data_IF_395079568484
#
_entry.id   IF_395079568484
#
_cell.length_a   1.000
_cell.length_b   1.000
_cell.length_c   1.000
_cell.angle_alpha   90.00
_cell.angle_beta   90.00
_cell.angle_gamma   90.00
#
_symmetry.space_group_name_H-M   'P 1'
#
loop_
_entity.id
_entity.type
_entity.pdbx_description
1 polymer ?
#
# COMPACT_ATOMS: atom_id res chain seq x y z
N UNK A 1 -22.41 -2.25 -1.92
CA UNK A 1 -21.84 -1.78 -3.43
C UNK A 1 -22.63 -2.97 -4.19
N UNK A 2 -22.86 -2.83 -5.45
CA UNK A 2 -22.72 -3.93 -6.50
C UNK A 2 -21.65 -4.37 -7.19
N UNK A 3 -21.74 -5.45 -8.29
CA UNK A 3 -20.23 -5.69 -8.74
C UNK A 3 -20.84 -4.62 -9.87
N UNK A 4 -21.30 -4.16 -10.62
CA UNK A 4 -21.09 -3.23 -11.67
C UNK A 4 -20.66 -1.66 -11.15
N UNK A 5 -20.95 -1.43 -10.14
CA UNK A 5 -20.29 -0.16 -9.31
C UNK A 5 -18.95 -0.61 -8.82
N UNK A 6 -18.69 -1.44 -7.89
CA UNK A 6 -17.25 -1.49 -7.82
C UNK A 6 -16.70 -1.54 -9.50
N UNK A 7 -16.58 -2.50 -10.03
CA UNK A 7 -16.40 -2.22 -11.41
C UNK A 7 -15.83 -1.10 -11.96
N UNK A 8 -17.16 -0.28 -11.99
CA UNK A 8 -16.74 1.58 -12.33
C UNK A 8 -16.31 2.34 -11.71
N UNK A 9 -15.84 2.21 -10.43
CA UNK A 9 -15.30 2.56 -9.49
C UNK A 9 -13.69 2.46 -9.68
N UNK A 10 -13.61 0.82 -10.09
CA UNK A 10 -11.99 0.74 -10.00
C UNK A 10 -11.56 1.22 -11.82
N UNK A 11 -12.56 1.00 -12.60
CA UNK A 11 -11.78 1.60 -13.63
C UNK A 11 -11.40 2.84 -13.69
N UNK A 12 -12.31 4.03 -13.07
CA UNK A 12 -11.91 5.30 -12.79
C UNK A 12 -10.59 5.66 -12.21
N UNK A 13 -10.32 4.80 -11.22
CA UNK A 13 -9.12 4.68 -10.67
C UNK A 13 -8.08 3.95 -11.47
N UNK A 14 -8.01 3.38 -12.43
CA UNK A 14 -7.19 2.75 -13.24
C UNK A 14 -6.72 3.50 -14.24
N UNK A 15 -8.02 4.31 -15.06
CA UNK A 15 -7.74 5.10 -15.95
C UNK A 15 -6.55 6.43 -14.90
N UNK A 16 -6.94 6.98 -14.51
CA UNK A 16 -6.15 7.57 -13.43
C UNK A 16 -4.62 7.68 -12.88
N UNK A 17 -4.36 6.27 -12.83
CA UNK A 17 -3.28 5.44 -12.83
C UNK A 17 -2.37 4.95 -13.72
N UNK A 18 -3.06 4.92 -15.13
CA UNK A 18 -2.17 4.29 -16.36
C UNK A 18 -2.27 6.08 -16.84
N UNK A 19 -3.23 6.64 -17.32
CA UNK A 19 -3.30 8.33 -17.86
C UNK A 19 -2.61 9.23 -17.30
N UNK A 20 -2.89 9.30 -16.17
CA UNK A 20 -3.02 9.72 -15.38
C UNK A 20 -4.41 11.23 -15.35
N UNK A 21 -4.34 12.28 -14.46
CA UNK A 21 -5.12 13.39 -14.28
C UNK A 21 -5.58 13.17 -13.18
N UNK A 22 -6.32 14.10 -12.59
CA UNK A 22 -6.82 14.50 -10.97
C UNK A 22 -7.99 14.16 -11.14
N UNK A 23 -8.18 13.48 -10.12
CA UNK A 23 -9.66 12.78 -9.68
C UNK A 23 -10.83 13.94 -8.50
N UNK A 24 -11.19 14.47 -8.69
CA UNK A 24 -11.94 15.38 -7.60
C UNK A 24 -12.72 14.42 -6.55
N UNK A 25 -13.80 13.50 -7.29
CA UNK A 25 -13.91 12.87 -6.09
C UNK A 25 -14.97 11.53 -7.22
N UNK A 26 -15.11 10.44 -6.54
CA UNK A 26 -15.90 9.58 -7.47
C UNK A 26 -17.37 9.96 -7.13
N UNK A 27 -18.29 9.64 -8.58
CA UNK A 27 -19.74 9.83 -8.22
C UNK A 27 -20.28 9.19 -6.68
N UNK A 28 -20.79 9.94 -5.93
CA UNK A 28 -21.92 9.55 -4.65
C UNK A 28 -22.24 7.79 -4.87
N UNK A 29 -22.83 7.06 -5.69
CA UNK A 29 -23.10 5.52 -5.93
C UNK A 29 -21.63 4.65 -6.33
N UNK A 30 -20.88 5.31 -6.33
CA UNK A 30 -19.12 4.89 -6.34
C UNK A 30 -18.29 4.83 -5.15
N UNK A 31 -18.71 5.54 -4.65
CA UNK A 31 -18.02 5.48 -3.16
C UNK A 31 -18.27 4.45 -2.57
N UNK A 32 -16.89 4.03 -1.94
CA UNK A 32 -16.96 2.55 -1.11
C UNK A 32 -17.65 3.75 0.55
N UNK A 33 -18.38 2.91 1.15
CA UNK A 33 -19.00 3.20 2.11
C UNK A 33 -17.96 2.90 3.88
N UNK A 34 -17.44 1.80 3.04
CA UNK A 34 -16.56 1.53 4.54
C UNK A 34 -15.15 0.40 4.05
N UNK A 35 -14.61 0.04 4.50
CA UNK A 35 -13.65 -0.77 4.01
C UNK A 35 -13.49 -2.00 3.73
N UNK A 36 -14.40 -2.44 3.48
CA UNK A 36 -14.86 -3.82 3.04
C UNK A 36 -15.55 -3.60 1.74
N UNK A 37 -15.98 -2.93 1.68
CA UNK A 37 -16.38 -1.94 0.00
C UNK A 37 -15.17 -1.66 -0.51
N UNK A 38 -14.42 -1.06 -0.10
CA UNK A 38 -13.02 -0.19 -0.66
C UNK A 38 -12.05 -1.74 -0.76
N UNK A 39 -11.74 -2.25 0.06
CA UNK A 39 -11.15 -3.47 -0.55
C UNK A 39 -11.42 -4.09 -2.08
N UNK A 40 -12.61 -4.36 -1.93
CA UNK A 40 -13.39 -4.75 -3.35
C UNK A 40 -13.07 -4.16 -4.52
N UNK A 41 -13.55 -3.02 -4.16
CA UNK A 41 -12.62 -1.81 -5.42
C UNK A 41 -11.12 -1.89 -5.61
N UNK A 42 -10.09 -2.25 -4.91
CA UNK A 42 -9.03 -2.27 -4.92
C UNK A 42 -8.39 -3.75 -5.48
N UNK A 43 -9.26 -4.73 -5.12
CA UNK A 43 -9.17 -6.33 -5.93
C UNK A 43 -9.50 -5.99 -6.85
N UNK A 44 -10.29 -5.18 -7.59
CA UNK A 44 -10.97 -5.15 -8.92
C UNK A 44 -9.94 -4.38 -9.47
N UNK A 45 -9.68 -3.42 -8.71
CA UNK A 45 -8.52 -2.27 -9.67
C UNK A 45 -7.36 -2.98 -9.69
N UNK A 46 -6.78 -3.84 -9.05
CA UNK A 46 -5.19 -4.77 -9.17
C UNK A 46 -5.90 -5.79 -10.34
N UNK A 47 -6.83 -6.51 -10.81
CA UNK A 47 -6.87 -6.99 -11.58
C UNK A 47 -6.89 -6.67 -13.46
N UNK A 48 -8.03 -5.28 -12.69
CA UNK A 48 -7.81 -4.32 -14.13
C UNK A 48 -6.49 -4.06 -15.13
N UNK A 49 -5.82 -4.20 -13.77
CA UNK A 49 -4.17 -3.31 -13.75
C UNK A 49 -3.18 -4.55 -14.51
N UNK A 50 -3.28 -5.43 -14.23
CA UNK A 50 -2.63 -6.70 -14.47
C UNK A 50 -3.38 -7.24 -15.97
N UNK A 51 -4.48 -7.04 -15.91
CA UNK A 51 -4.54 -7.43 -17.27
C UNK A 51 -4.02 -6.36 -18.31
N UNK A 52 -4.40 -5.14 -17.83
CA UNK A 52 -3.44 -3.83 -18.92
C UNK A 52 -1.71 -4.01 -19.28
N UNK A 53 -1.31 -4.88 -18.41
CA UNK A 53 -0.45 -5.47 -18.35
C UNK A 53 0.87 -4.59 -17.11
N UNK A 54 -0.09 -3.95 -16.28
CA UNK A 54 0.81 -3.50 -14.89
C UNK A 54 1.13 -4.01 -14.06
N UNK A 55 1.39 -5.55 -14.53
CA UNK A 55 1.96 -6.93 -13.29
C UNK A 55 1.09 -6.82 -12.14
N UNK A 56 1.49 -7.76 -11.59
CA UNK A 56 0.76 -8.17 -10.31
C UNK A 56 1.00 -7.59 -9.02
N UNK A 57 0.77 -8.48 -7.91
CA UNK A 57 0.59 -7.83 -6.78
C UNK A 57 1.72 -8.88 -6.01
N UNK A 58 2.72 -7.93 -5.63
CA UNK A 58 3.92 -9.27 -5.30
C UNK A 58 3.92 -8.90 -3.48
N UNK A 59 3.50 -7.80 -3.31
CA UNK A 59 3.47 -7.13 -1.90
C UNK A 59 2.93 -6.17 -1.20
N UNK A 60 2.82 -6.08 -0.05
CA UNK A 60 1.77 -4.94 0.67
C UNK A 60 2.88 -3.81 1.19
N UNK A 61 2.01 -3.01 1.03
CA UNK A 61 2.52 -1.70 2.38
C UNK A 61 1.58 -1.40 3.26
N UNK A 62 1.39 -1.13 4.21
CA UNK A 62 0.68 -0.54 5.81
C UNK A 62 1.21 0.87 6.00
N UNK A 63 -0.02 1.77 5.36
CA UNK A 63 -0.62 2.58 5.84
C UNK A 63 -0.84 3.16 7.05
N UNK A 64 -1.17 4.30 7.76
CA UNK A 64 -1.90 4.98 8.43
C UNK A 64 -1.25 3.78 10.20
N UNK A 65 -0.02 3.69 10.04
CA UNK A 65 0.53 3.03 11.22
C UNK A 65 0.55 3.51 12.57
N UNK A 66 0.17 5.21 12.63
CA UNK A 66 0.68 6.07 13.80
C UNK A 66 -1.34 6.99 13.97
N UNK A 67 -0.82 6.77 15.65
CA UNK A 67 -2.33 7.50 16.00
C UNK A 67 -2.92 9.04 15.65
N UNK A 68 -1.81 9.63 14.74
CA UNK A 68 -2.10 11.00 14.82
C UNK A 68 -2.46 10.55 13.09
N UNK A 69 -2.28 9.65 12.45
CA UNK A 69 -2.60 10.12 10.95
C UNK A 69 -4.37 9.04 10.91
N UNK A 70 -4.23 8.23 11.96
CA UNK A 70 -5.05 7.65 12.35
C UNK A 70 -6.95 8.64 12.51
N UNK A 71 -6.22 9.45 13.61
CA UNK A 71 -7.20 10.32 13.94
C UNK A 71 -7.19 11.51 12.70
N UNK A 72 -6.44 11.89 11.67
CA UNK A 72 -6.54 12.90 10.39
C UNK A 72 -7.44 12.62 9.94
N UNK A 73 -7.47 11.42 9.18
CA UNK A 73 -8.42 10.48 8.18
C UNK A 73 -9.38 9.33 8.92
N UNK A 74 -9.56 10.33 9.99
CA UNK A 74 -10.79 9.23 10.31
C UNK A 74 -11.12 7.85 10.41
N UNK A 75 -9.82 7.31 10.29
CA UNK A 75 -9.48 5.38 10.45
C UNK A 75 -9.32 5.18 11.88
N UNK A 76 -9.68 4.24 12.35
CA UNK A 76 -9.40 3.45 13.96
C UNK A 76 -8.56 2.40 13.91
N UNK A 77 -7.83 1.98 12.43
CA UNK A 77 -6.60 0.93 12.57
C UNK A 77 -6.03 1.24 10.79
N UNK A 78 -4.86 0.82 11.18
CA UNK A 78 -3.81 0.67 9.94
C UNK A 78 -4.48 0.49 8.72
N UNK A 79 -4.49 0.75 7.16
CA UNK A 79 -4.87 0.15 6.21
C UNK A 79 -3.64 -0.37 5.41
N UNK A 80 -4.12 -1.64 4.04
CA UNK A 80 -3.45 -2.01 3.76
C UNK A 80 -3.23 -1.10 2.19
N UNK A 81 -2.04 -1.11 0.87
CA UNK A 81 -2.05 -0.98 0.09
C UNK A 81 -1.19 -2.13 -0.46
N UNK A 82 -1.16 -2.38 -1.83
CA UNK A 82 -0.53 -3.23 -2.97
C UNK A 82 0.87 -2.52 -3.36
N UNK A 83 1.98 -3.66 -3.66
CA UNK A 83 2.96 -2.84 -3.97
C UNK A 83 2.99 -4.04 -5.81
N UNK A 84 2.71 -3.43 -6.72
CA UNK A 84 2.74 -3.85 -8.23
C UNK A 84 4.10 -4.48 -8.63
N UNK A 85 4.20 -5.66 -9.33
CA UNK A 85 5.53 -5.96 -9.84
C UNK A 85 6.37 -4.85 -10.20
N UNK A 86 5.90 -4.34 -11.12
CA UNK A 86 6.80 -3.09 -12.39
C UNK A 86 7.01 -1.90 -10.89
N UNK A 87 6.42 -1.49 -10.15
CA UNK A 87 6.33 -0.74 -8.99
C UNK A 87 7.76 -0.94 -8.28
N UNK A 88 8.32 -2.48 -7.84
CA UNK A 88 9.27 -2.63 -6.77
C UNK A 88 10.84 -2.44 -7.79
N UNK A 89 11.64 -1.08 -7.10
CA UNK A 89 12.69 -1.12 -7.41
C UNK A 89 14.20 -1.90 -6.48
N UNK A 90 15.39 -2.04 -7.11
CA UNK A 90 16.19 -2.73 -6.20
C UNK A 90 17.44 -1.81 -6.05
N UNK A 91 17.99 -1.01 -5.32
CA UNK A 91 19.33 -0.14 -4.99
C UNK A 91 18.70 1.13 -5.61
N UNK A 92 18.83 1.79 -6.53
CA UNK A 92 18.20 2.78 -7.20
C UNK A 92 17.49 2.90 -8.22
N UNK A 93 16.48 3.95 -8.25
CA UNK A 93 15.79 4.55 -9.22
C UNK A 93 15.54 5.79 -9.49
N UNK A 94 15.30 6.09 -10.76
CA UNK A 94 15.41 7.47 -10.81
C UNK A 94 13.66 7.89 -11.59
N UNK A 95 12.85 8.76 -11.02
CA UNK A 95 11.91 9.30 -11.70
C UNK A 95 11.59 10.26 -12.32
N UNK A 96 10.96 10.50 -13.47
CA UNK A 96 10.44 11.77 -13.64
C UNK A 96 9.52 12.35 -12.87
N UNK A 97 9.47 13.74 -12.44
CA UNK A 97 8.74 13.94 -11.53
C UNK A 97 7.27 14.73 -12.65
N UNK A 98 7.43 15.18 -13.03
CA UNK A 98 5.92 15.10 -14.53
C UNK A 98 5.16 14.16 -14.70
N UNK A 99 5.93 12.53 -14.50
CA UNK A 99 5.14 11.66 -14.31
C UNK A 99 4.19 10.88 -13.04
N UNK A 100 4.40 11.98 -11.91
CA UNK A 100 3.35 11.87 -10.90
C UNK A 100 2.24 13.42 -10.88
N UNK A 101 1.15 13.21 -10.25
CA UNK A 101 0.29 14.08 -9.48
C UNK A 101 0.80 14.95 -8.54
N UNK A 102 0.74 14.30 -7.38
CA UNK A 102 1.07 14.92 -5.85
C UNK A 102 2.27 13.92 -5.44
N UNK A 103 3.57 13.75 -5.77
CA UNK A 103 4.29 12.83 -5.40
C UNK A 103 4.73 13.44 -3.48
N UNK A 104 4.71 12.47 -2.97
CA UNK A 104 5.53 11.96 -1.71
C UNK A 104 6.67 10.70 -1.68
N UNK A 105 7.59 11.23 -0.72
CA UNK A 105 8.62 10.29 -0.64
C UNK A 105 8.25 9.83 1.23
N UNK A 106 8.33 8.49 1.48
CA UNK A 106 7.59 8.11 2.93
C UNK A 106 9.17 7.24 2.95
N UNK A 107 10.17 7.04 4.00
CA UNK A 107 11.09 6.25 4.60
C UNK A 107 10.50 4.93 5.26
N UNK A 108 10.70 3.59 5.11
CA UNK A 108 10.32 2.55 5.36
C UNK A 108 11.18 1.77 5.77
N UNK A 109 10.50 0.70 6.46
CA UNK A 109 11.30 -0.90 6.75
C UNK A 109 10.54 -1.68 6.15
N UNK A 110 11.17 -2.32 4.84
CA UNK A 110 10.59 -3.80 3.92
C UNK A 110 11.21 -4.98 4.61
N UNK A 111 10.04 -5.90 4.65
CA UNK A 111 10.31 -7.02 5.44
C UNK A 111 9.78 -8.17 4.45
N UNK A 112 10.90 -8.85 3.70
CA UNK A 112 10.99 -9.87 2.40
C UNK A 112 10.50 -11.21 3.30
N UNK A 113 9.50 -11.71 2.79
CA UNK A 113 9.14 -13.10 3.67
C UNK A 113 9.89 -14.16 3.41
N UNK A 114 10.06 -15.49 3.98
CA UNK A 114 10.52 -16.34 4.06
C UNK A 114 9.58 -17.41 3.69
N UNK A 115 7.98 -17.51 3.62
CA UNK A 115 7.22 -18.07 3.32
C UNK A 115 5.76 -17.33 3.27
N UNK A 116 4.97 -17.45 2.84
CA UNK A 116 3.42 -16.99 2.28
C UNK A 116 2.95 -17.19 3.85
N UNK A 117 2.28 -16.35 4.31
CA UNK A 117 1.23 -16.11 5.26
C UNK A 117 0.42 -16.41 4.63
N UNK A 118 -0.98 -17.02 5.09
CA UNK A 118 -1.52 -16.86 3.65
C UNK A 118 -2.95 -16.90 4.15
N UNK A 119 -4.15 -16.86 3.66
CA UNK A 119 -5.25 -17.18 4.08
C UNK A 119 -6.01 -18.12 4.24
N UNK A 120 -6.58 -18.64 6.06
CA UNK A 120 -6.56 -19.80 6.61
C UNK A 120 -5.58 -20.29 7.09
N UNK A 121 -4.25 -19.71 7.19
CA UNK A 121 -3.34 -20.16 8.28
C UNK A 121 -3.39 -19.40 9.57
N UNK A 122 -3.47 -20.09 10.75
CA UNK A 122 -3.38 -19.75 12.17
C UNK A 122 -2.48 -17.83 11.86
N UNK A 123 -2.73 -16.97 12.49
CA UNK A 123 -2.08 -15.73 12.51
C UNK A 123 -0.65 -16.06 13.83
N UNK A 124 -0.03 -15.71 12.83
CA UNK A 124 1.61 -16.41 14.05
C UNK A 124 1.36 -15.19 15.43
N UNK A 125 1.76 -15.78 16.80
CA UNK A 125 2.07 -14.93 17.48
C UNK A 125 2.99 -14.16 17.43
N UNK A 126 3.37 -12.30 18.02
CA UNK A 126 4.11 -11.73 17.81
C UNK A 126 5.90 -12.00 17.72
N UNK A 127 5.92 -13.15 18.53
CA UNK A 127 7.47 -13.83 19.12
C UNK A 127 7.60 -14.76 17.89
N UNK A 128 6.65 -15.17 16.97
CA UNK A 128 6.58 -15.83 16.08
C UNK A 128 7.01 -15.46 14.65
N UNK A 129 6.87 -13.94 14.67
CA UNK A 129 7.24 -13.54 13.10
C UNK A 129 8.14 -13.32 12.81
N UNK A 130 9.46 -12.94 13.52
CA UNK A 130 10.74 -13.38 12.89
C UNK A 130 10.94 -14.51 12.38
N UNK A 131 10.06 -15.95 12.53
CA UNK A 131 10.15 -16.99 11.83
C UNK A 131 9.63 -16.94 10.74
N UNK A 132 9.13 -15.49 9.91
CA UNK A 132 8.62 -15.65 8.88
C UNK A 132 9.23 -14.38 7.98
N UNK A 133 10.15 -14.31 8.73
CA UNK A 133 11.11 -12.76 7.76
C UNK A 133 12.31 -13.35 7.36
N UNK A 134 12.68 -13.44 6.14
CA UNK A 134 13.42 -14.00 6.01
C UNK A 134 14.91 -12.78 5.91
N UNK A 135 14.60 -11.50 5.42
CA UNK A 135 15.27 -10.35 5.70
C UNK A 135 14.38 -9.03 6.18
N UNK A 136 15.09 -8.14 6.65
CA UNK A 136 14.83 -6.95 6.88
C UNK A 136 15.80 -5.75 5.48
N UNK A 137 15.26 -4.62 4.92
CA UNK A 137 15.39 -4.27 4.06
C UNK A 137 15.07 -2.52 4.22
N UNK A 138 16.03 -1.52 4.26
CA UNK A 138 15.51 -0.18 4.35
C UNK A 138 15.05 0.06 2.95
N UNK A 139 13.47 0.89 2.87
CA UNK A 139 12.77 0.85 2.14
C UNK A 139 12.13 2.37 1.60
N UNK A 140 12.17 2.93 0.39
CA UNK A 140 11.52 4.30 0.24
C UNK A 140 9.94 4.16 -0.56
N UNK A 141 8.93 4.69 0.11
CA UNK A 141 7.79 4.18 -0.20
C UNK A 141 7.90 5.60 -1.26
N UNK A 142 7.29 5.73 -3.08
CA UNK A 142 6.44 6.63 -3.34
C UNK A 142 5.29 6.58 -3.46
N UNK A 143 4.95 7.58 -2.76
CA UNK A 143 2.87 7.84 -2.90
C UNK A 143 2.81 8.93 -4.12
N UNK A 144 1.85 8.60 -4.80
CA UNK A 144 1.15 9.59 -5.53
C UNK A 144 -0.38 9.83 -5.12
N UNK A 145 -1.11 11.03 -4.76
CA UNK A 145 -2.38 10.59 -4.30
C UNK A 145 -2.41 11.69 -5.69
N UNK A 146 -4.27 11.43 -6.40
CA UNK A 146 -4.49 11.87 -7.62
C UNK A 146 -5.38 12.34 -7.62
N UNK A 147 -5.77 13.31 -6.38
CA UNK A 147 -7.23 13.80 -5.56
C UNK A 147 -6.86 15.28 -5.31
N UNK A 148 -7.53 16.39 -5.68
CA UNK A 148 -7.36 17.44 -5.74
C UNK A 148 -7.48 17.97 -4.22
N UNK A 149 -8.45 16.83 -3.30
CA UNK A 149 -8.09 17.02 -1.80
C UNK A 149 -8.52 16.17 -1.00
N UNK A 150 -7.65 15.15 -1.24
CA UNK A 150 -8.42 13.85 -0.32
C UNK A 150 -8.58 13.75 1.19
N UNK A 151 -8.52 14.90 1.72
CA UNK A 151 -9.05 14.94 3.07
C UNK A 151 -10.21 14.76 3.13
N UNK A 152 -10.99 15.04 1.94
CA UNK A 152 -12.44 15.35 2.08
C UNK A 152 -13.20 14.33 1.53
N UNK A 153 -12.47 13.12 1.06
CA UNK A 153 -12.91 11.93 0.61
C UNK A 153 -13.36 10.40 1.22
N UNK A 154 -12.89 10.76 2.78
CA UNK A 154 -13.01 9.60 3.52
C UNK A 154 -11.71 8.22 3.06
N UNK A 155 -11.76 7.62 4.44
CA UNK A 155 -10.20 6.13 4.20
C UNK A 155 -10.71 5.40 3.56
N UNK A 156 -12.21 5.14 3.58
CA UNK A 156 -12.74 3.88 2.30
C UNK A 156 -12.08 4.31 0.93
N UNK A 157 -12.16 5.32 0.30
CA UNK A 157 -11.90 5.99 -0.90
C UNK A 157 -10.50 5.91 -0.84
N UNK A 158 -9.69 6.28 -0.15
CA UNK A 158 -8.33 5.86 -0.25
C UNK A 158 -7.44 4.75 -0.40
N UNK A 159 -8.26 3.72 0.54
CA UNK A 159 -8.15 2.60 0.37
C UNK A 159 -8.54 1.47 -1.20
N UNK A 160 -9.36 2.35 -1.18
CA UNK A 160 -10.02 1.82 -2.69
C UNK A 160 -8.78 2.34 -3.54
N UNK A 161 -8.58 3.22 -3.99
CA UNK A 161 -7.02 3.91 -4.46
C UNK A 161 -5.67 2.99 -3.59
N UNK A 162 -5.35 1.75 -3.16
CA UNK A 162 -4.42 1.65 -2.84
C UNK A 162 -3.71 2.51 -2.13
N UNK A 163 -4.26 3.02 -1.44
CA UNK A 163 -3.88 4.09 -0.61
C UNK A 163 -2.36 5.07 -1.01
N UNK A 164 -2.60 5.67 -2.27
CA UNK A 164 -2.19 6.52 -3.09
C UNK A 164 -0.08 5.46 -3.10
N UNK A 165 -0.29 4.22 -3.14
CA UNK A 165 0.88 3.45 -3.78
C UNK A 165 1.40 3.46 -5.04
N UNK A 166 2.54 4.04 -5.08
CA UNK A 166 2.96 4.51 -6.68
C UNK A 166 4.51 3.43 -6.88
N UNK A 167 5.47 3.40 -6.20
CA UNK A 167 6.40 2.76 -6.45
C UNK A 167 7.00 2.42 -5.03
N UNK A 168 7.56 1.18 -5.44
CA UNK A 168 8.86 0.94 -3.74
C UNK A 168 10.21 1.15 -4.04
N UNK A 169 10.83 1.39 -3.59
CA UNK A 169 12.95 0.90 -4.02
C UNK A 169 13.22 0.80 -2.76
N UNK A 170 13.74 -0.59 -2.55
CA UNK A 170 14.71 -1.60 -1.50
C UNK A 170 15.63 -1.19 -2.00
N UNK A 171 16.66 -0.62 -1.05
CA UNK A 171 17.88 -1.18 -0.28
C UNK A 171 18.59 -2.64 -0.07
N UNK A 172 19.86 -2.35 -0.90
CA UNK A 172 20.87 -3.13 -0.64
C UNK A 172 21.06 -3.78 0.75
N UNK A 173 21.73 -4.89 0.83
CA UNK A 173 22.21 -5.40 1.97
C UNK A 173 20.71 -6.55 2.16
N UNK A 174 21.33 -7.73 2.63
CA UNK A 174 20.38 -8.98 3.57
C UNK A 174 21.01 -8.81 4.78
N UNK A 175 19.62 -7.80 5.60
CA UNK A 175 20.29 -8.00 7.42
C UNK A 175 18.90 -9.11 7.90
N UNK A 176 19.71 -9.91 8.34
CA UNK A 176 19.18 -11.33 8.78
C UNK A 176 18.30 -10.35 10.45
N UNK A 177 17.43 -11.10 10.49
CA UNK A 177 16.76 -10.81 12.21
C UNK A 177 17.19 -11.03 13.10
N UNK A 178 18.29 -11.21 13.97
CA UNK A 178 18.72 -11.76 15.68
C UNK A 178 17.72 -10.84 15.95
N UNK A 179 16.56 -11.22 16.70
CA UNK A 179 15.71 -11.15 17.97
C UNK A 179 16.82 -10.76 19.15
N UNK A 180 17.58 -9.78 19.60
CA UNK A 180 17.65 -9.17 20.80
C UNK A 180 16.96 -8.49 21.60
N UNK A 181 16.71 -8.89 23.07
CA UNK A 181 16.21 -8.08 23.92
C UNK A 181 17.08 -6.95 24.37
N UNK A 182 16.74 -5.38 24.11
CA UNK A 182 17.65 -4.13 24.26
C UNK A 182 17.11 -4.52 26.11
N UNK A 183 16.40 -4.62 26.57
CA UNK A 183 17.04 -5.08 28.19
C UNK A 183 17.86 -6.23 28.63
N UNK A 184 18.68 -6.34 27.97
CA UNK A 184 20.13 -7.30 28.01
C UNK A 184 20.98 -6.12 27.50
N UNK A 185 20.80 -4.94 27.43
CA UNK A 185 22.09 -4.13 27.22
C UNK A 185 22.15 -3.23 28.18
N UNK A 186 21.74 -3.45 29.34
CA UNK A 186 22.12 -3.01 30.96
C UNK A 186 23.58 -3.47 31.47
N UNK A 187 24.60 -3.40 30.59
CA UNK A 187 25.68 -4.31 31.12
C UNK A 187 27.21 -2.78 30.69
N UNK A 188 26.70 -1.57 30.39
CA UNK A 188 27.83 -0.45 30.14
C UNK A 188 27.48 0.28 31.48
#
# INVERSE_FOLDING_TARGET
>A
MNSPSIEKAAEILAAARIDGGEIQALDHELRPSNEAEAYKIQACLHKILENRGHGKVIGYKIGCTTSVMQKFLAIDNPCAGSILEPGLYNGKANFLHSSFQHVGVECEIAFRLKRSLGFGCMIPKLEEISNYVASVLPAIEIVDDRYQNYELLGAPTLIADDFFHSACVVGGGNFFLETRSLGRWGGL
#
